data_IF_264368704656
#
_entry.id   IF_264368704656
#
_cell.length_a   1.000
_cell.length_b   1.000
_cell.length_c   1.000
_cell.angle_alpha   90.00
_cell.angle_beta   90.00
_cell.angle_gamma   90.00
#
_symmetry.space_group_name_H-M   'P 1'
#
loop_
_entity.id
_entity.type
_entity.pdbx_description
1 polymer ?
#
# COMPACT_ATOMS: atom_id res chain seq x y z
N UNK A 1 -38.40 36.06 1.82
CA UNK A 1 -36.67 36.13 1.70
C UNK A 1 -36.11 35.83 3.09
N UNK A 2 -35.84 33.92 3.37
CA UNK A 2 -35.60 33.39 4.55
C UNK A 2 -33.67 33.44 4.65
N UNK A 3 -33.74 34.21 5.21
CA UNK A 3 -32.10 34.55 6.14
C UNK A 3 -31.60 33.10 6.65
N UNK A 4 -31.51 32.41 5.73
CA UNK A 4 -30.50 31.37 6.68
C UNK A 4 -29.52 31.94 8.02
N UNK A 5 -29.20 31.83 9.18
CA UNK A 5 -28.07 32.18 9.74
C UNK A 5 -26.94 30.80 9.41
N UNK A 6 -25.96 31.13 9.14
CA UNK A 6 -25.15 29.80 9.05
C UNK A 6 -24.22 30.48 10.54
N UNK A 7 -24.61 29.22 11.16
CA UNK A 7 -23.68 29.26 12.70
C UNK A 7 -22.80 29.31 12.54
N UNK A 8 -21.62 30.39 12.77
CA UNK A 8 -20.31 30.29 13.10
C UNK A 8 -19.78 29.10 13.72
N UNK A 9 -18.89 28.25 13.76
CA UNK A 9 -18.25 27.32 14.32
C UNK A 9 -17.05 27.76 14.90
N UNK A 10 -16.70 29.07 14.36
CA UNK A 10 -15.15 29.72 14.84
C UNK A 10 -15.55 29.78 16.55
N UNK A 11 -16.44 30.07 17.28
CA UNK A 11 -16.21 30.19 18.64
C UNK A 11 -16.33 29.16 19.58
N UNK A 12 -16.93 27.85 18.84
CA UNK A 12 -16.54 26.15 19.49
C UNK A 12 -14.88 26.19 18.96
N UNK A 13 -14.52 26.24 17.84
CA UNK A 13 -12.83 25.91 17.93
C UNK A 13 -11.98 26.76 19.03
N UNK A 14 -12.45 27.96 18.71
CA UNK A 14 -11.67 28.96 20.10
C UNK A 14 -11.96 28.35 21.41
N UNK A 15 -12.98 28.13 21.90
CA UNK A 15 -13.84 27.26 23.06
C UNK A 15 -12.82 25.66 23.24
N UNK A 16 -12.34 24.78 22.11
CA UNK A 16 -12.18 23.88 22.47
C UNK A 16 -10.24 23.84 22.74
N UNK A 17 -9.76 25.09 22.11
CA UNK A 17 -8.48 25.03 22.15
C UNK A 17 -7.99 25.70 23.55
N UNK A 18 -8.72 26.28 23.94
CA UNK A 18 -8.37 26.84 25.45
C UNK A 18 -8.72 25.90 26.38
N UNK A 19 -10.04 25.44 26.52
CA UNK A 19 -10.28 24.11 27.52
C UNK A 19 -9.54 22.74 26.65
N UNK A 20 -8.70 22.10 26.41
CA UNK A 20 -8.53 21.40 26.47
C UNK A 20 -8.54 19.58 27.68
N UNK A 21 -9.08 20.38 28.39
CA UNK A 21 -9.81 19.40 29.49
C UNK A 21 -11.15 18.99 29.34
N UNK A 22 -11.35 19.74 28.77
CA UNK A 22 -13.16 19.02 28.53
C UNK A 22 -13.21 18.18 27.11
N UNK A 23 -12.16 18.10 26.16
CA UNK A 23 -11.80 17.23 25.02
C UNK A 23 -12.01 15.83 25.60
N UNK A 24 -13.04 14.97 25.54
CA UNK A 24 -13.11 13.24 25.97
C UNK A 24 -11.83 12.84 25.72
N UNK A 25 -11.50 11.78 26.91
CA UNK A 25 -10.25 11.62 26.76
C UNK A 25 -10.19 10.49 25.49
N UNK A 26 -11.70 9.96 24.98
CA UNK A 26 -11.87 8.78 24.00
C UNK A 26 -11.72 9.62 22.72
N UNK A 27 -12.62 10.94 22.65
CA UNK A 27 -12.22 11.89 21.64
C UNK A 27 -10.43 12.18 21.14
N UNK A 28 -10.02 12.00 22.33
CA UNK A 28 -8.28 12.50 22.46
C UNK A 28 -7.83 11.53 21.98
N UNK A 29 -8.09 10.14 22.37
CA UNK A 29 -7.50 8.91 21.92
C UNK A 29 -7.55 8.46 20.34
N UNK A 30 -9.24 8.52 19.83
CA UNK A 30 -9.79 8.74 18.85
C UNK A 30 -8.33 9.88 17.76
N UNK A 31 -8.53 10.96 18.08
CA UNK A 31 -7.44 11.67 17.29
C UNK A 31 -5.68 11.37 17.56
N UNK A 32 -5.76 11.32 18.32
CA UNK A 32 -4.28 10.13 18.35
C UNK A 32 -4.43 8.66 17.43
N UNK A 33 -5.19 8.50 17.65
CA UNK A 33 -5.30 7.09 16.76
C UNK A 33 -5.63 7.00 15.67
N UNK A 34 -6.29 8.02 15.17
CA UNK A 34 -6.49 8.63 13.62
C UNK A 34 -4.83 9.43 13.01
N UNK A 35 -4.45 10.10 14.14
CA UNK A 35 -3.00 10.68 13.40
C UNK A 35 -1.84 9.96 13.66
N UNK A 36 -2.25 8.51 14.06
CA UNK A 36 -1.23 7.05 13.64
C UNK A 36 -1.27 7.01 12.94
N UNK A 37 -2.61 6.27 12.62
CA UNK A 37 -2.88 5.55 11.19
C UNK A 37 -2.62 6.36 10.09
N UNK A 38 -2.65 7.52 10.07
CA UNK A 38 -2.14 8.52 9.07
C UNK A 38 -0.76 9.01 9.36
N UNK A 39 -0.21 9.13 10.24
CA UNK A 39 1.16 8.75 10.43
C UNK A 39 2.20 8.01 10.79
N UNK A 40 1.85 6.75 10.55
CA UNK A 40 1.65 5.47 10.06
C UNK A 40 2.28 4.93 8.73
N UNK A 41 3.26 5.83 8.23
CA UNK A 41 4.36 5.64 7.32
C UNK A 41 5.30 4.93 7.94
N UNK A 42 5.18 3.73 9.13
CA UNK A 42 5.63 3.08 10.19
C UNK A 42 5.64 1.48 9.37
N UNK A 43 5.49 1.35 8.21
CA UNK A 43 6.20 0.20 8.11
C UNK A 43 7.50 0.64 7.54
N UNK A 44 8.76 -0.48 7.88
CA UNK A 44 9.94 -0.40 6.92
C UNK A 44 9.45 -0.44 5.84
N UNK A 45 9.25 1.48 5.06
CA UNK A 45 9.52 1.16 3.49
C UNK A 45 10.43 1.05 2.73
N UNK A 46 9.94 -0.36 2.47
CA UNK A 46 10.80 -1.19 1.50
C UNK A 46 10.93 -0.27 0.80
N UNK A 47 12.08 -0.01 0.09
CA UNK A 47 12.24 1.03 -1.62
C UNK A 47 11.81 0.39 -2.28
N UNK A 48 10.97 1.07 -3.38
CA UNK A 48 10.63 0.71 -4.58
C UNK A 48 11.91 0.25 -5.42
N UNK A 49 11.89 -0.79 -5.59
CA UNK A 49 12.43 -1.06 -6.97
C UNK A 49 12.15 -1.95 -7.18
N UNK A 50 12.15 -2.25 -9.14
CA UNK A 50 11.47 -2.86 -10.14
C UNK A 50 11.97 -4.34 -9.78
N UNK A 51 13.06 -4.28 -8.87
CA UNK A 51 13.49 -5.97 -8.81
C UNK A 51 12.63 -6.35 -8.12
N UNK A 52 12.38 -5.93 -7.19
CA UNK A 52 11.48 -6.51 -5.66
C UNK A 52 9.94 -6.67 -6.38
N UNK A 53 9.25 -5.22 -6.75
CA UNK A 53 7.90 -5.42 -7.45
C UNK A 53 7.66 -6.99 -8.34
N UNK A 54 8.66 -6.94 -9.30
CA UNK A 54 9.10 -8.28 -10.15
C UNK A 54 8.99 -9.32 -9.61
N UNK A 55 9.87 -9.47 -8.51
CA UNK A 55 9.72 -11.02 -7.78
C UNK A 55 7.89 -10.94 -6.71
N UNK A 56 7.75 -9.81 -5.84
CA UNK A 56 6.08 -9.99 -5.23
C UNK A 56 5.04 -10.48 -6.53
N UNK A 57 5.18 -9.37 -8.09
CA UNK A 57 4.33 -10.29 -9.04
C UNK A 57 4.69 -11.25 -9.55
N UNK A 58 6.01 -12.02 -9.31
CA UNK A 58 6.30 -13.64 -10.14
C UNK A 58 5.26 -14.61 -8.33
N UNK A 59 5.44 -13.93 -7.48
CA UNK A 59 4.96 -14.78 -6.55
C UNK A 59 3.37 -14.63 -6.53
N UNK A 60 2.71 -13.61 -6.79
CA UNK A 60 1.36 -13.45 -6.92
C UNK A 60 1.07 -14.39 -8.20
N UNK A 61 1.04 -14.18 -9.39
CA UNK A 61 1.35 -14.74 -10.31
C UNK A 61 0.78 -16.86 -10.16
N UNK A 62 2.21 -16.98 -9.42
CA UNK A 62 2.10 -18.08 -9.02
C UNK A 62 1.09 -18.87 -8.01
N UNK A 63 0.56 -17.47 -7.21
CA UNK A 63 0.12 -17.98 -5.47
C UNK A 63 -1.45 -18.35 -6.07
N UNK A 64 -1.76 -17.61 -7.31
CA UNK A 64 -3.30 -17.02 -7.72
C UNK A 64 -3.37 -17.99 -9.24
N UNK A 65 -2.48 -18.56 -9.24
CA UNK A 65 -2.87 -19.07 -10.70
C UNK A 65 -3.02 -17.93 -11.79
N UNK A 66 -2.57 -16.61 -11.72
CA UNK A 66 -2.85 -16.08 -13.05
C UNK A 66 -1.86 -16.32 -14.25
N UNK A 67 -2.71 -15.82 -15.58
CA UNK A 67 -2.01 -16.12 -16.48
C UNK A 67 -1.03 -14.94 -16.80
N UNK A 68 0.09 -15.60 -17.30
CA UNK A 68 1.78 -14.56 -17.50
C UNK A 68 1.40 -13.30 -18.28
N UNK A 69 0.53 -13.49 -19.13
CA UNK A 69 -0.24 -12.46 -20.37
C UNK A 69 -0.84 -10.92 -19.47
N UNK A 70 -1.22 -11.50 -17.81
CA UNK A 70 -1.98 -10.09 -17.26
C UNK A 70 -0.75 -9.19 -17.28
N UNK A 71 0.04 -9.00 -17.33
CA UNK A 71 1.04 -7.77 -17.62
C UNK A 71 1.09 -7.15 -18.88
N UNK A 72 0.60 -7.91 -20.01
CA UNK A 72 0.70 -7.36 -21.41
C UNK A 72 -0.82 -6.73 -21.23
N UNK A 73 -1.53 -7.00 -20.36
CA UNK A 73 -3.05 -5.94 -20.47
C UNK A 73 -2.89 -4.55 -20.12
N UNK A 74 -3.37 -3.69 -21.34
CA UNK A 74 -3.31 -2.42 -21.06
C UNK A 74 -3.92 -1.67 -20.03
N UNK A 75 -4.65 -2.26 -19.32
CA UNK A 75 -5.80 -2.05 -18.17
C UNK A 75 -5.23 -1.95 -16.81
N UNK A 76 -4.79 -3.23 -16.71
CA UNK A 76 -3.53 -3.55 -15.82
C UNK A 76 -2.35 -2.69 -15.48
N UNK A 77 -1.54 -2.30 -16.83
CA UNK A 77 -0.89 -1.67 -16.56
C UNK A 77 -1.16 -0.08 -16.32
N UNK A 78 -1.98 0.11 -16.82
CA UNK A 78 -2.60 1.71 -16.43
C UNK A 78 -2.80 1.97 -14.73
N UNK A 79 -3.26 0.44 -14.55
CA UNK A 79 -3.52 0.64 -12.89
C UNK A 79 -2.58 0.07 -12.13
N UNK A 80 -1.20 -0.36 -12.76
CA UNK A 80 -0.10 -0.24 -11.69
C UNK A 80 0.29 0.43 -11.93
N UNK A 81 1.16 1.47 -12.87
CA UNK A 81 1.11 3.23 -13.19
C UNK A 81 0.80 4.14 -12.03
N UNK A 82 -0.86 3.72 -12.01
CA UNK A 82 -1.66 4.63 -11.33
C UNK A 82 -0.85 4.65 -9.55
N UNK A 83 -1.05 3.23 -9.34
CA UNK A 83 -0.27 3.12 -8.02
C UNK A 83 1.61 3.04 -8.05
N UNK A 84 1.78 3.29 -8.59
CA UNK A 84 3.65 4.12 -8.76
C UNK A 84 3.92 3.95 -10.45
N UNK A 85 3.97 4.70 -10.52
CA UNK A 85 4.70 5.59 -12.31
C UNK A 85 6.10 5.04 -12.23
N UNK A 86 6.49 4.62 -11.03
CA UNK A 86 8.17 4.39 -11.37
C UNK A 86 8.40 2.41 -11.88
N UNK A 87 6.86 2.19 -11.92
CA UNK A 87 7.02 0.62 -12.13
C UNK A 87 7.32 0.17 -13.52
N UNK A 88 8.21 -0.20 -14.13
CA UNK A 88 8.54 -1.11 -15.19
C UNK A 88 8.10 -2.41 -14.87
N UNK A 89 6.69 -2.43 -15.99
CA UNK A 89 5.82 -4.09 -16.13
C UNK A 89 7.12 -4.93 -17.21
N UNK A 90 6.83 -5.95 -16.85
CA UNK A 90 7.60 -7.24 -17.66
C UNK A 90 6.58 -7.67 -18.15
N UNK A 91 7.29 -8.22 -19.66
CA UNK A 91 6.42 -8.99 -20.59
C UNK A 91 5.93 -10.71 -19.57
N UNK A 92 5.18 -10.98 -20.66
CA UNK A 92 4.99 -12.26 -19.80
C UNK A 92 5.79 -13.32 -19.91
N UNK A 93 6.86 -13.43 -21.23
CA UNK A 93 7.91 -14.35 -21.21
C UNK A 93 8.94 -13.74 -19.92
N UNK A 94 9.52 -12.81 -19.25
CA UNK A 94 9.79 -12.17 -18.41
C UNK A 94 9.37 -13.04 -17.14
N UNK A 95 7.92 -12.80 -16.83
CA UNK A 95 7.78 -13.29 -15.92
C UNK A 95 7.61 -14.51 -15.63
N UNK A 96 7.40 -15.11 -16.39
CA UNK A 96 7.61 -16.65 -16.82
C UNK A 96 9.34 -17.29 -15.87
N UNK A 97 9.87 -16.36 -16.16
CA UNK A 97 11.54 -16.44 -16.48
C UNK A 97 11.35 -16.42 -14.91
N UNK A 98 11.01 -15.18 -14.54
CA UNK A 98 10.99 -14.92 -12.95
C UNK A 98 10.64 -16.06 -12.09
N UNK A 99 9.61 -16.46 -12.09
CA UNK A 99 8.67 -17.51 -11.11
C UNK A 99 9.66 -19.08 -11.51
N UNK A 100 10.24 -19.35 -12.90
CA UNK A 100 11.63 -20.02 -13.18
C UNK A 100 12.56 -20.17 -12.10
N UNK A 101 13.18 -19.12 -11.72
CA UNK A 101 14.31 -18.56 -11.15
C UNK A 101 13.47 -18.85 -9.34
N UNK A 102 12.49 -18.14 -8.97
CA UNK A 102 12.14 -18.31 -7.83
C UNK A 102 12.48 -19.83 -7.44
N UNK A 103 11.59 -20.51 -8.12
CA UNK A 103 11.45 -22.06 -8.15
C UNK A 103 12.80 -22.97 -7.91
N UNK A 104 13.70 -22.25 -8.75
CA UNK A 104 15.34 -22.90 -8.53
C UNK A 104 16.22 -22.61 -7.50
N UNK A 105 15.73 -21.77 -6.95
CA UNK A 105 16.31 -21.10 -5.93
C UNK A 105 15.76 -21.50 -4.62
N UNK A 106 14.59 -21.74 -4.63
CA UNK A 106 13.65 -22.76 -3.09
C UNK A 106 14.12 -24.05 -3.33
N UNK A 107 14.27 -24.53 -4.46
CA UNK A 107 14.72 -25.84 -4.93
C UNK A 107 16.08 -25.92 -4.14
N UNK A 108 16.89 -25.27 -4.94
CA UNK A 108 18.45 -25.65 -4.35
C UNK A 108 18.51 -25.25 -2.68
N UNK A 109 17.68 -24.16 -2.64
CA UNK A 109 18.00 -23.56 -0.31
C UNK A 109 17.26 -25.06 0.46
N UNK A 110 16.27 -25.53 0.26
CA UNK A 110 15.70 -27.04 0.43
C UNK A 110 16.98 -28.09 0.48
N UNK A 111 17.63 -28.34 -0.30
CA UNK A 111 18.61 -29.37 -0.82
C UNK A 111 19.98 -28.99 -0.07
N UNK A 112 20.10 -27.64 0.53
CA UNK A 112 21.06 -27.30 1.20
C UNK A 112 20.73 -27.65 2.81
N UNK A 113 19.92 -27.28 3.31
CA UNK A 113 18.92 -27.91 4.53
C UNK A 113 18.89 -29.56 4.95
N UNK A 114 18.72 -30.36 3.73
CA UNK A 114 18.73 -31.64 4.35
C UNK A 114 20.03 -32.30 4.00
N UNK A 115 21.41 -32.05 3.67
CA UNK A 115 22.52 -32.39 4.02
C UNK A 115 23.05 -32.28 5.28
#
# INVERSE_FOLDING_TARGET
>A
MDGKTCGSTGNLNKHLKNHLDKIDPSTRKQAKFIKKFLSEDNDEKIPFSNEIFREKLAIWVTVDDQPFTITECPEFKELIKLCNGKVVLSCADTVRNDVLKLYENYRTGVKYKLK
#
